data_IF_966710942642
#
_entry.id   IF_966710942642
#
_cell.length_a   1.000
_cell.length_b   1.000
_cell.length_c   1.000
_cell.angle_alpha   90.00
_cell.angle_beta   90.00
_cell.angle_gamma   90.00
#
_symmetry.space_group_name_H-M   'P 1'
#
loop_
_entity.id
_entity.type
_entity.pdbx_description
1 polymer ?
#
# COMPACT_ATOMS: atom_id res chain seq x y z
N UNK A 1 3.58 46.14 -41.20
CA UNK A 1 2.54 45.55 -39.89
C UNK A 1 3.32 44.78 -38.97
N UNK A 2 3.40 44.69 -37.68
CA UNK A 2 2.93 43.49 -37.33
C UNK A 2 3.94 42.53 -36.28
N UNK A 3 5.43 42.34 -36.56
CA UNK A 3 6.44 42.01 -35.95
C UNK A 3 6.82 41.66 -34.27
N UNK A 4 6.43 42.90 -33.99
CA UNK A 4 6.41 42.93 -32.03
C UNK A 4 4.98 42.32 -31.99
N UNK A 5 3.89 42.57 -32.53
CA UNK A 5 2.03 42.01 -32.26
C UNK A 5 2.65 40.44 -32.49
N UNK A 6 3.03 40.08 -33.60
CA UNK A 6 3.15 38.59 -34.02
C UNK A 6 4.28 37.42 -32.52
N UNK A 7 5.28 38.46 -32.42
CA UNK A 7 6.33 38.10 -31.60
C UNK A 7 5.87 37.77 -30.01
N UNK A 8 4.75 38.80 -29.60
CA UNK A 8 4.03 39.24 -28.30
C UNK A 8 3.26 37.86 -28.29
N UNK A 9 2.42 37.63 -29.50
CA UNK A 9 1.37 36.66 -28.90
C UNK A 9 1.79 35.34 -28.82
N UNK A 10 2.92 34.92 -29.69
CA UNK A 10 3.93 33.90 -29.83
C UNK A 10 4.58 33.84 -28.43
N UNK A 11 5.07 34.77 -27.86
CA UNK A 11 5.55 34.93 -26.19
C UNK A 11 4.68 33.98 -25.23
N UNK A 12 3.78 34.97 -25.69
CA UNK A 12 2.23 34.87 -24.93
C UNK A 12 1.73 33.35 -24.90
N UNK A 13 1.58 32.51 -25.95
CA UNK A 13 1.38 31.54 -26.20
C UNK A 13 2.08 30.62 -25.89
N UNK A 14 3.14 30.62 -26.05
CA UNK A 14 4.42 30.08 -24.73
C UNK A 14 4.62 30.07 -23.46
N UNK A 15 4.40 31.05 -23.21
CA UNK A 15 4.38 31.32 -21.35
C UNK A 15 3.00 30.59 -20.93
N UNK A 16 1.79 30.49 -21.95
CA UNK A 16 0.86 29.65 -20.92
C UNK A 16 1.08 27.84 -21.12
N UNK A 17 1.63 27.74 -22.66
CA UNK A 17 1.90 25.97 -23.33
C UNK A 17 2.80 25.44 -21.79
N UNK A 18 3.58 26.15 -21.40
CA UNK A 18 5.13 26.44 -20.37
C UNK A 18 4.21 26.21 -18.79
N UNK A 19 3.12 26.84 -18.71
CA UNK A 19 2.76 26.90 -17.65
C UNK A 19 1.77 25.73 -17.67
N UNK A 20 0.85 25.62 -18.67
CA UNK A 20 -0.18 24.12 -18.50
C UNK A 20 1.11 23.23 -18.56
N UNK A 21 2.22 22.62 -19.13
CA UNK A 21 2.79 21.68 -18.79
C UNK A 21 3.48 21.74 -17.53
N UNK A 22 3.90 22.39 -16.78
CA UNK A 22 4.46 22.62 -15.49
C UNK A 22 3.11 22.34 -14.47
N UNK A 23 2.15 22.54 -15.12
CA UNK A 23 0.53 22.24 -14.28
C UNK A 23 0.88 20.58 -14.25
N UNK A 24 0.51 20.06 -15.47
CA UNK A 24 0.58 18.77 -15.89
C UNK A 24 1.58 17.81 -15.10
N UNK A 25 2.96 18.17 -15.36
CA UNK A 25 4.33 17.97 -14.57
C UNK A 25 4.21 17.90 -12.92
N UNK A 26 3.61 18.87 -12.70
CA UNK A 26 2.94 18.74 -10.63
C UNK A 26 2.22 17.82 -10.70
N UNK A 27 0.90 17.84 -11.22
CA UNK A 27 0.36 16.77 -10.87
C UNK A 27 0.61 15.42 -11.23
N UNK A 28 1.18 15.00 -12.23
CA UNK A 28 2.27 14.33 -12.53
C UNK A 28 2.90 13.61 -10.92
N UNK A 29 3.93 14.51 -10.59
CA UNK A 29 4.69 14.35 -9.42
C UNK A 29 4.00 14.27 -8.04
N UNK A 30 2.53 14.61 -7.60
CA UNK A 30 1.72 14.33 -6.79
C UNK A 30 0.53 13.75 -7.23
N UNK A 31 0.82 12.95 -7.95
CA UNK A 31 -0.28 11.34 -8.11
C UNK A 31 -0.40 10.56 -6.85
N UNK A 32 0.25 10.47 -6.30
CA UNK A 32 0.23 9.60 -5.43
C UNK A 32 -0.44 10.06 -4.24
N UNK A 33 -0.57 11.24 -3.74
CA UNK A 33 -1.04 12.21 -3.18
C UNK A 33 -2.61 12.35 -3.24
N UNK A 34 -2.83 12.30 -4.61
CA UNK A 34 -4.26 12.24 -5.17
C UNK A 34 -4.98 11.17 -5.07
N UNK A 35 -4.28 10.22 -5.67
CA UNK A 35 -4.87 8.54 -4.78
C UNK A 35 -5.38 8.38 -3.35
N UNK A 36 -4.45 9.09 -2.39
CA UNK A 36 -4.72 9.21 -1.00
C UNK A 36 -5.68 9.86 -0.58
N UNK A 37 -5.99 10.79 -1.76
CA UNK A 37 -6.97 11.89 -0.96
C UNK A 37 -8.36 11.38 -1.79
N UNK A 38 -8.68 10.54 -2.83
CA UNK A 38 -9.45 9.32 -3.02
C UNK A 38 -9.94 8.50 -2.28
N UNK A 39 -9.11 7.52 -1.86
CA UNK A 39 -9.05 6.26 -0.86
C UNK A 39 -9.86 7.48 0.43
N UNK A 40 -9.26 8.38 0.89
CA UNK A 40 -9.43 8.60 2.17
C UNK A 40 -11.12 9.08 2.30
N UNK A 41 -11.50 10.39 1.39
CA UNK A 41 -12.65 10.51 0.83
C UNK A 41 -13.81 9.41 0.74
N UNK A 42 -13.47 8.52 0.36
CA UNK A 42 -13.91 6.55 0.25
C UNK A 42 -14.22 6.66 1.61
N UNK A 43 -13.09 6.34 2.19
CA UNK A 43 -13.14 5.78 3.83
C UNK A 43 -14.05 6.54 4.74
N UNK A 44 -14.02 7.85 4.39
CA UNK A 44 -14.66 9.60 5.28
C UNK A 44 -16.12 8.82 4.70
N UNK A 45 -16.60 8.55 4.14
CA UNK A 45 -17.92 8.25 3.66
C UNK A 45 -18.59 7.11 4.45
N UNK A 46 -18.05 6.14 4.43
CA UNK A 46 -18.33 4.68 4.79
C UNK A 46 -18.16 5.14 6.37
N UNK A 47 -17.14 6.07 6.83
CA UNK A 47 -17.02 6.37 8.24
C UNK A 47 -18.28 6.71 8.83
N UNK A 48 -18.94 7.33 8.18
CA UNK A 48 -19.54 9.27 8.59
C UNK A 48 -21.17 8.32 9.17
N UNK A 49 -21.44 7.33 8.70
CA UNK A 49 -22.86 6.71 9.29
C UNK A 49 -22.14 6.00 10.95
N UNK A 50 -21.30 5.41 10.72
CA UNK A 50 -20.33 5.09 12.54
C UNK A 50 -20.27 7.02 13.28
N UNK A 51 -19.83 7.64 12.88
CA UNK A 51 -19.57 9.02 13.39
C UNK A 51 -20.26 9.63 13.89
N UNK A 52 -21.84 9.45 12.85
CA UNK A 52 -23.45 9.60 13.61
C UNK A 52 -23.68 8.94 14.46
N UNK A 53 -23.43 8.02 14.66
CA UNK A 53 -23.93 7.00 15.94
C UNK A 53 -22.84 7.19 17.17
N UNK A 54 -21.77 7.46 17.01
CA UNK A 54 -21.53 7.90 18.19
C UNK A 54 -21.73 9.54 18.63
N UNK A 55 -21.66 10.36 17.75
CA UNK A 55 -21.85 11.85 17.55
C UNK A 55 -23.51 11.59 18.71
N UNK A 56 -24.73 11.20 18.09
CA UNK A 56 -25.80 10.92 18.26
C UNK A 56 -26.25 10.14 19.56
N UNK A 57 -25.66 8.81 19.60
CA UNK A 57 -25.99 8.03 20.42
C UNK A 57 -25.49 8.32 21.82
N UNK A 58 -24.05 8.48 21.85
CA UNK A 58 -22.81 8.59 22.40
C UNK A 58 -22.49 9.88 23.17
N UNK A 59 -23.43 11.04 22.47
CA UNK A 59 -22.95 12.29 22.66
C UNK A 59 -21.71 12.87 22.68
N UNK A 60 -20.29 12.05 22.09
CA UNK A 60 -19.59 12.72 21.60
C UNK A 60 -19.34 13.89 21.17
N UNK A 61 -18.69 14.34 21.37
CA UNK A 61 -17.53 15.67 20.48
C UNK A 61 -17.45 15.41 19.09
N UNK A 62 -17.15 16.00 18.09
CA UNK A 62 -17.15 15.50 16.68
C UNK A 62 -15.90 14.70 16.86
N UNK A 63 -14.64 15.67 17.32
CA UNK A 63 -13.64 15.10 17.17
C UNK A 63 -12.90 13.80 17.60
N UNK A 64 -13.47 13.32 18.79
CA UNK A 64 -13.79 12.56 19.57
C UNK A 64 -14.22 11.27 18.85
N UNK A 65 -15.60 11.16 18.43
CA UNK A 65 -16.03 10.53 17.41
C UNK A 65 -15.33 10.02 16.56
N UNK A 66 -14.56 10.79 15.47
CA UNK A 66 -13.47 10.64 14.51
C UNK A 66 -12.42 9.73 15.17
N UNK A 67 -11.57 10.42 15.81
CA UNK A 67 -11.06 9.29 16.38
C UNK A 67 -11.45 8.01 17.00
N UNK A 68 -12.36 7.74 17.59
CA UNK A 68 -13.06 6.42 17.89
C UNK A 68 -12.99 5.44 16.46
N UNK A 69 -13.98 6.02 16.02
CA UNK A 69 -13.83 5.24 14.24
C UNK A 69 -12.84 4.89 13.63
N UNK A 70 -11.71 5.95 13.91
CA UNK A 70 -10.65 5.13 12.96
C UNK A 70 -9.46 4.35 13.89
N UNK A 71 -9.73 4.82 15.40
CA UNK A 71 -9.57 3.30 15.98
C UNK A 71 -10.12 1.95 16.11
N UNK A 72 -11.50 2.32 15.84
CA UNK A 72 -12.68 0.96 15.68
C UNK A 72 -12.25 0.42 14.26
N UNK A 73 -11.96 1.41 12.85
CA UNK A 73 -11.62 0.75 11.61
C UNK A 73 -9.71 -0.03 12.04
N UNK A 74 -9.15 0.82 12.16
CA UNK A 74 -7.70 0.26 12.75
C UNK A 74 -7.66 -1.43 13.54
N UNK A 75 -8.32 -1.35 14.96
CA UNK A 75 -8.60 -2.55 15.44
C UNK A 75 -9.59 -3.51 14.66
N UNK A 76 -10.27 -2.78 14.08
CA UNK A 76 -10.85 -4.08 12.84
C UNK A 76 -10.11 -4.96 11.29
N UNK A 77 -9.11 -4.02 11.15
CA UNK A 77 -7.97 -4.44 10.29
C UNK A 77 -6.90 -5.05 10.98
N UNK A 78 -6.56 -4.88 11.84
CA UNK A 78 -5.39 -5.09 12.93
C UNK A 78 -6.29 -6.55 13.47
N UNK A 79 -7.46 -6.61 13.71
CA UNK A 79 -8.01 -7.99 14.15
C UNK A 79 -8.53 -9.24 13.42
N UNK A 80 -8.68 -8.23 12.21
CA UNK A 80 -8.87 -9.51 10.77
C UNK A 80 -6.82 -10.17 10.64
N UNK A 81 -6.22 -9.25 10.50
CA UNK A 81 -4.73 -9.32 10.41
C UNK A 81 -4.37 -10.50 11.36
N UNK A 82 -4.78 -10.62 12.74
CA UNK A 82 -4.38 -10.77 14.40
C UNK A 82 -5.06 -12.50 13.88
N UNK A 83 -5.94 -12.71 13.12
CA UNK A 83 -6.54 -13.71 12.99
C UNK A 83 -5.96 -15.02 12.09
N UNK A 84 -5.52 -14.19 11.00
CA UNK A 84 -4.70 -15.20 10.29
C UNK A 84 -3.30 -15.58 10.59
N UNK A 85 -2.63 -14.19 12.05
CA UNK A 85 -1.29 -14.91 12.57
C UNK A 85 -1.32 -16.56 12.82
N UNK A 86 -2.98 -17.39 13.61
CA UNK A 86 -2.56 -18.39 13.65
C UNK A 86 -2.73 -19.43 12.80
N UNK A 87 -3.72 -18.74 12.08
CA UNK A 87 -3.43 -19.53 10.78
C UNK A 87 -2.68 -19.88 10.22
N UNK A 88 -1.81 -19.25 10.07
CA UNK A 88 -0.29 -18.89 9.36
C UNK A 88 0.30 -19.52 10.51
N UNK A 89 0.30 -19.46 11.91
CA UNK A 89 1.32 -20.47 12.58
C UNK A 89 1.00 -22.05 13.09
N UNK A 90 -0.02 -22.34 12.72
CA UNK A 90 -0.45 -23.74 12.25
C UNK A 90 -0.24 -24.31 11.26
N UNK A 91 -0.28 -23.79 9.82
CA UNK A 91 0.22 -24.38 8.78
C UNK A 91 1.81 -24.08 8.84
N UNK A 92 2.57 -23.13 9.11
CA UNK A 92 4.10 -23.33 9.33
C UNK A 92 4.44 -24.22 10.34
N UNK A 93 3.82 -24.67 11.33
CA UNK A 93 4.56 -25.91 11.87
C UNK A 93 3.98 -27.16 11.12
N UNK A 94 2.91 -27.25 10.72
CA UNK A 94 2.78 -28.21 9.57
C UNK A 94 3.55 -28.83 8.82
N UNK A 95 4.23 -27.33 8.07
CA UNK A 95 5.20 -27.82 6.82
C UNK A 95 6.63 -27.66 7.84
N UNK A 96 7.04 -27.23 9.17
CA UNK A 96 8.16 -27.25 9.55
C UNK A 96 8.07 -27.97 10.60
N UNK A 97 7.47 -29.32 10.72
CA UNK A 97 8.08 -30.50 10.89
C UNK A 97 8.82 -31.09 10.37
N UNK A 98 8.90 -30.39 8.86
CA UNK A 98 9.94 -30.83 8.10
C UNK A 98 11.33 -29.48 8.71
N UNK A 99 11.91 -30.49 9.93
CA UNK A 99 13.04 -29.73 10.53
C UNK A 99 14.15 -29.48 9.55
N UNK A 100 14.23 -28.66 9.39
CA UNK A 100 15.30 -28.13 8.35
C UNK A 100 16.26 -28.77 8.12
N UNK A 101 16.56 -29.02 9.11
CA UNK A 101 18.04 -29.51 9.76
C UNK A 101 18.16 -31.44 9.77
N UNK A 102 17.03 -32.21 10.31
CA UNK A 102 16.81 -33.26 9.68
C UNK A 102 16.56 -33.54 8.20
N UNK A 103 15.99 -32.77 7.24
CA UNK A 103 15.93 -32.42 5.80
C UNK A 103 17.13 -32.55 5.45
N UNK A 104 18.00 -31.50 5.86
CA UNK A 104 19.42 -31.13 5.59
C UNK A 104 20.27 -32.43 5.54
N UNK A 105 20.24 -32.56 6.62
CA UNK A 105 20.94 -34.41 7.09
C UNK A 105 20.46 -35.21 6.19
N UNK A 106 19.19 -35.82 6.31
CA UNK A 106 18.68 -36.69 5.40
C UNK A 106 18.69 -36.51 3.74
N UNK A 107 18.85 -34.99 3.25
CA UNK A 107 19.25 -34.90 1.69
C UNK A 107 21.24 -35.47 1.96
N UNK A 108 21.76 -34.86 2.81
CA UNK A 108 23.22 -35.46 2.52
C UNK A 108 23.66 -36.58 2.64
N UNK A 109 22.82 -37.79 3.46
CA UNK A 109 22.78 -38.97 3.63
C UNK A 109 22.01 -39.80 2.49
N UNK A 110 21.23 -39.17 1.74
CA UNK A 110 20.13 -39.66 0.35
C UNK A 110 21.39 -39.30 -0.85
N UNK A 111 22.11 -38.03 -0.54
CA UNK A 111 23.08 -37.67 -1.60
C UNK A 111 24.23 -39.12 -1.59
N UNK A 112 24.95 -38.98 -0.10
CA UNK A 112 25.98 -39.88 -0.07
C UNK A 112 25.46 -41.32 -0.85
N UNK A 113 24.13 -42.20 -0.43
CA UNK A 113 23.86 -43.36 -0.20
C UNK A 113 23.27 -42.93 -2.13
N UNK A 114 22.76 -42.35 -2.61
CA UNK A 114 22.85 -42.14 -4.51
C UNK A 114 24.30 -42.37 -4.66
N UNK A 115 25.32 -41.72 -4.21
CA UNK A 115 26.40 -41.37 -5.25
C UNK A 115 26.98 -42.57 -4.68
N UNK A 116 26.99 -43.39 -3.37
CA UNK A 116 27.65 -44.42 -3.57
C UNK A 116 27.38 -45.61 -4.55
N UNK A 117 25.83 -45.62 -4.52
CA UNK A 117 25.22 -46.57 -5.41
C UNK A 117 25.44 -46.27 -7.06
N UNK A 118 25.48 -45.23 -7.13
CA UNK A 118 26.43 -44.96 -8.75
C UNK A 118 27.76 -45.41 -8.72
N UNK A 119 28.41 -44.62 -8.05
CA UNK A 119 30.20 -45.29 -7.68
C UNK A 119 30.18 -46.81 -8.41
N UNK A 120 29.22 -47.46 -7.13
CA UNK A 120 29.93 -49.04 -7.75
C UNK A 120 29.61 -49.44 -9.12
N UNK A 121 28.61 -48.44 -9.99
CA UNK A 121 28.23 -48.67 -11.15
C UNK A 121 29.08 -48.10 -12.03
N UNK A 122 30.17 -47.49 -11.84
CA UNK A 122 31.56 -46.53 -12.52
C UNK A 122 30.34 -45.45 -12.84
N UNK A 123 29.86 -44.76 -11.99
CA UNK A 123 29.04 -43.78 -12.70
C UNK A 123 29.70 -42.61 -11.71
N UNK A 124 30.39 -41.31 -12.29
CA UNK A 124 30.91 -40.26 -11.18
C UNK A 124 29.91 -39.13 -11.18
N UNK A 125 29.28 -38.89 -10.34
CA UNK A 125 27.82 -37.63 -10.32
C UNK A 125 27.91 -36.73 -9.32
N UNK A 126 29.30 -37.57 -8.35
CA UNK A 126 29.61 -35.84 -7.10
C UNK A 126 29.64 -35.14 -7.04
N UNK A 127 30.10 -34.86 -8.35
CA UNK A 127 31.07 -33.59 -8.87
C UNK A 127 30.20 -32.07 -9.49
N UNK A 128 29.01 -32.98 -9.90
CA UNK A 128 28.10 -31.94 -10.24
C UNK A 128 27.45 -31.76 -9.38
N UNK A 129 26.86 -32.14 -8.43
CA UNK A 129 25.87 -32.08 -7.39
C UNK A 129 26.17 -31.02 -6.77
N UNK A 130 27.38 -31.03 -5.95
CA UNK A 130 28.11 -29.94 -5.26
C UNK A 130 28.49 -29.17 -5.64
N UNK A 131 28.47 -28.49 -7.02
CA UNK A 131 28.18 -26.90 -7.89
C UNK A 131 26.73 -26.57 -7.70
N UNK A 132 25.90 -27.15 -7.58
CA UNK A 132 24.63 -27.08 -7.06
C UNK A 132 24.63 -25.80 -5.91
N UNK A 133 24.98 -24.55 -6.16
CA UNK A 133 25.26 -23.47 -5.24
C UNK A 133 23.65 -23.28 -4.36
N UNK A 134 23.08 -24.51 -3.49
CA UNK A 134 22.13 -24.35 -3.14
C UNK A 134 22.31 -23.37 -1.71
N UNK A 135 23.53 -22.87 -1.21
CA UNK A 135 23.93 -21.88 -0.08
C UNK A 135 23.92 -20.07 -0.83
N UNK A 136 24.00 -20.11 -2.28
CA UNK A 136 23.57 -18.65 -2.66
C UNK A 136 22.44 -18.53 -2.56
N UNK A 137 22.00 -19.34 -2.36
CA UNK A 137 20.10 -18.79 -2.14
C UNK A 137 19.95 -18.09 -1.09
N UNK A 138 20.82 -18.60 0.30
CA UNK A 138 20.78 -18.11 1.69
C UNK A 138 20.82 -16.65 1.39
N UNK A 139 21.80 -15.78 0.70
CA UNK A 139 21.87 -14.22 0.48
C UNK A 139 20.56 -13.72 -0.21
N UNK A 140 19.44 -14.46 -1.12
CA UNK A 140 18.30 -14.10 -1.31
C UNK A 140 17.42 -14.49 0.13
N UNK A 141 17.56 -14.21 1.19
CA UNK A 141 17.07 -14.38 2.31
C UNK A 141 17.18 -13.09 2.93
N UNK A 142 18.08 -12.20 3.25
CA UNK A 142 18.47 -10.35 3.32
C UNK A 142 17.22 -9.70 1.92
N UNK A 143 17.97 -10.07 1.29
CA UNK A 143 17.06 -9.78 -0.13
C UNK A 143 15.42 -9.13 0.15
N UNK A 144 14.70 -10.48 0.39
CA UNK A 144 13.67 -10.79 0.65
C UNK A 144 13.47 -10.10 1.55
N UNK A 145 13.94 -10.50 2.89
CA UNK A 145 13.53 -9.49 4.40
C UNK A 145 13.77 -7.88 3.47
N UNK A 146 14.09 -7.30 3.10
CA UNK A 146 14.72 -6.14 2.87
C UNK A 146 13.72 -5.70 2.17
N UNK A 147 13.28 -6.77 1.24
CA UNK A 147 11.80 -6.60 0.30
C UNK A 147 10.75 -5.75 1.26
N UNK A 148 10.62 -7.04 1.68
CA UNK A 148 9.68 -7.25 2.98
C UNK A 148 9.34 -5.55 3.67
N UNK A 149 10.35 -5.53 4.27
CA UNK A 149 10.58 -3.94 5.52
C UNK A 149 10.04 -2.99 4.32
N UNK A 150 10.81 -2.54 3.07
CA UNK A 150 11.00 -1.81 2.21
C UNK A 150 8.79 -1.89 1.97
N UNK A 151 8.33 -3.08 1.54
CA UNK A 151 7.22 -3.24 1.20
C UNK A 151 6.39 -2.51 2.27
N UNK A 152 6.45 -2.99 3.68
CA UNK A 152 5.91 -2.31 4.54
C UNK A 152 5.96 -0.98 5.13
N UNK A 153 7.46 -0.69 4.57
CA UNK A 153 7.73 0.61 5.31
C UNK A 153 7.12 1.22 4.36
N UNK A 154 6.84 1.46 3.22
CA UNK A 154 5.99 2.25 2.21
C UNK A 154 4.79 2.26 2.13
N UNK A 155 4.26 1.19 2.20
CA UNK A 155 2.55 0.91 2.72
C UNK A 155 2.45 1.18 3.74
N UNK A 156 3.20 1.74 5.05
CA UNK A 156 2.75 2.12 6.70
C UNK A 156 3.06 3.82 6.08
N UNK A 157 3.72 4.21 5.22
CA UNK A 157 3.74 5.99 4.98
C UNK A 157 1.71 6.16 4.22
N UNK A 158 1.87 5.05 3.21
CA UNK A 158 0.83 5.20 2.73
C UNK A 158 -0.50 4.86 3.57
N UNK A 159 -0.77 4.42 4.22
CA UNK A 159 -1.64 4.63 5.56
C UNK A 159 -1.83 5.45 6.41
N UNK A 160 -0.89 5.60 6.91
CA UNK A 160 -0.33 6.66 7.63
C UNK A 160 -1.22 8.21 6.95
N UNK A 161 -0.28 7.95 6.07
CA UNK A 161 -0.98 9.23 4.94
C UNK A 161 -2.60 9.16 4.83
N UNK A 162 -3.04 8.55 4.14
CA UNK A 162 -4.79 8.10 4.27
C UNK A 162 -5.42 8.63 5.42
N UNK A 163 -4.59 7.60 6.44
CA UNK A 163 -5.74 7.57 7.59
C UNK A 163 -5.33 9.21 7.92
N UNK A 164 -4.14 10.20 7.96
CA UNK A 164 -4.20 11.40 8.51
C UNK A 164 -5.30 12.83 7.32
N UNK A 165 -5.14 12.50 6.16
CA UNK A 165 -6.04 12.67 5.14
C UNK A 165 -7.81 12.17 5.36
N UNK A 166 -7.84 10.69 5.85
CA UNK A 166 -9.34 11.10 6.42
C UNK A 166 -9.79 11.52 7.85
N UNK A 167 -8.74 11.81 8.95
CA UNK A 167 -9.26 12.21 9.68
C UNK A 167 -9.36 13.97 9.25
N UNK A 168 -9.14 14.68 8.91
CA UNK A 168 -9.42 15.43 8.40
C UNK A 168 -10.57 15.83 7.70
N UNK A 169 -11.23 15.32 6.39
CA UNK A 169 -12.58 14.84 5.81
C UNK A 169 -13.11 14.79 6.55
N UNK A 170 -12.99 13.54 7.69
CA UNK A 170 -14.06 13.49 9.17
C UNK A 170 -14.52 14.06 9.86
N UNK A 171 -13.18 14.95 10.09
CA UNK A 171 -13.51 16.16 11.38
C UNK A 171 -14.05 17.36 11.05
N UNK A 172 -13.97 17.89 9.92
CA UNK A 172 -14.97 18.80 9.20
C UNK A 172 -15.41 18.31 8.02
N UNK A 173 -16.71 17.86 7.74
CA UNK A 173 -17.45 17.53 6.82
C UNK A 173 -17.84 18.42 5.66
N UNK A 174 -17.46 19.50 5.76
CA UNK A 174 -17.60 21.19 4.49
C UNK A 174 -16.16 20.79 3.73
N UNK A 175 -15.26 20.14 4.25
CA UNK A 175 -13.68 20.14 3.28
C UNK A 175 -14.41 19.36 2.09
N UNK A 176 -15.02 18.29 2.66
CA UNK A 176 -15.15 17.41 1.70
C UNK A 176 -16.66 17.76 0.50
N UNK A 177 -17.81 18.25 1.22
CA UNK A 177 -18.22 18.91 0.71
C UNK A 177 -18.08 20.06 -0.60
N UNK A 178 -17.58 21.37 0.02
CA UNK A 178 -16.91 22.13 0.06
C UNK A 178 -15.91 22.10 -1.84
N UNK A 179 -15.31 21.02 -1.39
CA UNK A 179 -13.97 20.44 -2.14
C UNK A 179 -14.87 19.43 -3.87
N UNK A 180 -15.93 18.85 -3.23
CA UNK A 180 -16.97 18.53 -4.68
C UNK A 180 -17.95 18.92 -5.11
N UNK A 181 -17.84 20.30 -4.34
CA UNK A 181 -18.96 21.35 -5.07
C UNK A 181 -17.59 22.62 -6.04
N UNK A 182 -16.81 22.01 -6.17
CA UNK A 182 -15.55 22.48 -7.49
C UNK A 182 -15.87 21.76 -8.37
N UNK A 183 -15.99 20.53 -8.16
CA UNK A 183 -15.79 19.79 -9.43
C UNK A 183 -17.14 20.20 -10.24
N UNK A 184 -18.85 20.47 -9.31
CA UNK A 184 -19.67 20.64 -9.90
C UNK A 184 -20.13 22.40 -10.34
N UNK A 185 -20.71 22.49 -11.43
CA UNK A 185 -20.96 23.65 -12.09
C UNK A 185 -22.18 24.20 -11.22
N UNK A 186 -22.20 26.05 -11.07
CA UNK A 186 -22.54 26.53 -10.43
C UNK A 186 -23.96 26.35 -10.62
N UNK A 187 -24.88 26.46 -11.46
CA UNK A 187 -26.11 25.72 -11.89
C UNK A 187 -26.72 24.90 -11.17
N UNK A 188 -25.89 23.62 -10.08
CA UNK A 188 -26.91 22.62 -9.67
C UNK A 188 -26.54 22.94 -7.76
N UNK A 189 -26.00 24.02 -7.67
CA UNK A 189 -25.55 23.69 -6.30
C UNK A 189 -26.84 23.76 -5.34
N UNK A 190 -27.83 24.48 -5.34
CA UNK A 190 -29.05 24.49 -4.70
C UNK A 190 -29.53 23.41 -4.39
N UNK A 191 -29.65 22.50 -5.00
CA UNK A 191 -30.44 21.11 -4.60
C UNK A 191 -29.39 20.18 -3.99
N UNK A 192 -28.15 20.59 -3.76
CA UNK A 192 -26.95 19.38 -3.42
C UNK A 192 -27.31 20.24 -1.68
N UNK A 193 -26.96 21.34 -1.50
CA UNK A 193 -26.89 21.67 0.28
C UNK A 193 -28.31 21.46 1.22
N UNK A 194 -29.35 20.53 0.21
CA UNK A 194 -30.22 20.47 1.66
C UNK A 194 -30.39 19.58 1.54
N UNK A 195 -29.49 18.33 1.14
CA UNK A 195 -29.46 16.72 1.37
C UNK A 195 -28.33 16.66 2.50
#
# INVERSE_FOLDING_TARGET
MNSKIIANGILRAITILTGIALLFYFLYKIQSVIVYIIIAAVLSLIARPLILFLRRKLKFPNTLAVVVTMLLFLGFIGGLISMFIPLINKQSKNLALLDMHQLELNLENLLDQVNNYLLERGINIFDQLKTIDVFSNFKAIPNLLNSVIGAVGSLSIGLFSVLFISFFLMKDSRILNKGLLVLVPDNKESRFQKS
#
